data_IF_305704990138
#
_entry.id   IF_305704990138
#
_cell.length_a   1.000
_cell.length_b   1.000
_cell.length_c   1.000
_cell.angle_alpha   90.00
_cell.angle_beta   90.00
_cell.angle_gamma   90.00
#
_symmetry.space_group_name_H-M   'P 1'
#
loop_
_entity.id
_entity.type
_entity.pdbx_description
1 polymer ?
#
# COMPACT_ATOMS: atom_id res chain seq x y z
N UNK A 1 -11.24 -16.68 8.44
CA UNK A 1 -11.20 -14.90 8.99
C UNK A 1 -9.69 -14.69 9.46
N UNK A 2 -9.23 -13.67 9.36
CA UNK A 2 -8.08 -13.48 9.08
C UNK A 2 -8.02 -11.80 10.51
N UNK A 3 -6.89 -11.68 11.23
CA UNK A 3 -6.77 -10.10 11.50
C UNK A 3 -6.74 -9.28 10.90
N UNK A 4 -7.99 -7.73 10.34
CA UNK A 4 -7.52 -7.12 9.51
C UNK A 4 -6.19 -6.06 9.61
N UNK A 5 -6.26 -5.59 10.90
CA UNK A 5 -4.78 -4.80 10.77
C UNK A 5 -3.94 -5.21 11.91
N UNK A 6 -2.90 -6.63 11.60
CA UNK A 6 -2.49 -7.25 12.57
C UNK A 6 -1.05 -6.64 12.17
N UNK A 7 -0.62 -5.51 13.45
CA UNK A 7 0.71 -4.78 13.38
C UNK A 7 1.52 -4.94 14.47
N UNK A 8 2.50 -4.18 14.73
CA UNK A 8 3.19 -4.43 16.45
C UNK A 8 2.48 -4.35 17.00
N UNK A 9 1.72 -2.70 17.46
CA UNK A 9 0.62 -1.97 18.10
C UNK A 9 -0.42 -2.84 18.22
N UNK A 10 -0.71 -3.65 17.73
CA UNK A 10 -1.93 -4.79 18.19
C UNK A 10 -1.22 -5.85 18.91
N UNK A 11 -0.50 -6.42 19.10
CA UNK A 11 0.26 -7.81 19.64
C UNK A 11 1.35 -7.08 21.16
N UNK A 12 0.55 -7.52 22.48
CA UNK A 12 0.91 -7.69 23.67
C UNK A 12 1.59 -8.75 23.90
N UNK A 13 2.81 -8.53 24.71
CA UNK A 13 3.63 -9.32 24.83
C UNK A 13 4.06 -9.00 26.36
N UNK A 14 4.62 -10.09 26.82
CA UNK A 14 5.15 -10.35 28.36
C UNK A 14 6.20 -9.94 28.48
N UNK A 15 7.05 -9.90 29.78
CA UNK A 15 8.17 -9.66 30.53
C UNK A 15 8.95 -11.11 29.96
N UNK A 16 8.30 -12.08 29.55
CA UNK A 16 8.90 -13.31 29.57
C UNK A 16 9.12 -13.39 27.89
N UNK A 17 8.37 -12.41 27.14
CA UNK A 17 8.47 -12.56 25.53
C UNK A 17 7.70 -13.39 25.07
N UNK A 18 6.39 -13.58 25.83
CA UNK A 18 5.13 -14.42 25.40
C UNK A 18 3.90 -13.26 24.95
N UNK A 19 3.23 -14.08 24.02
CA UNK A 19 1.99 -12.85 23.36
C UNK A 19 1.13 -12.97 24.51
N UNK A 20 0.69 -12.23 25.32
CA UNK A 20 -0.12 -12.00 26.04
C UNK A 20 -1.77 -12.07 25.49
N UNK A 21 -2.05 -11.20 24.57
CA UNK A 21 -3.01 -10.78 23.54
C UNK A 21 -3.03 -10.14 22.26
N UNK A 22 -3.89 -10.49 21.29
CA UNK A 22 -4.31 -9.21 20.20
C UNK A 22 -5.22 -8.73 20.09
N UNK A 23 -4.97 -7.20 20.23
CA UNK A 23 -6.54 -6.64 19.99
C UNK A 23 -6.72 -5.75 18.78
N UNK A 24 -7.75 -5.10 19.02
CA UNK A 24 -8.18 -4.30 17.49
C UNK A 24 -8.56 -5.24 16.67
N UNK A 25 -9.52 -6.09 16.69
CA UNK A 25 -10.72 -6.99 16.04
C UNK A 25 -11.60 -6.38 15.33
N UNK A 26 -11.75 -5.16 15.51
CA UNK A 26 -12.91 -4.60 14.80
C UNK A 26 -12.60 -4.45 13.47
N UNK A 27 -13.74 -4.44 12.71
CA UNK A 27 -14.46 -4.91 11.11
C UNK A 27 -13.45 -6.26 11.11
N UNK A 28 -13.20 -7.55 11.29
CA UNK A 28 -12.64 -8.92 11.20
C UNK A 28 -14.04 -9.47 10.35
N UNK A 29 -13.97 -9.92 9.18
CA UNK A 29 -15.01 -10.38 8.80
C UNK A 29 -14.48 -12.04 8.24
N UNK A 30 -15.61 -12.97 7.66
CA UNK A 30 -15.56 -14.17 7.60
C UNK A 30 -15.77 -13.74 5.73
N UNK A 31 -14.23 -13.36 4.93
CA UNK A 31 -14.47 -13.46 3.44
C UNK A 31 -13.68 -14.87 3.11
N UNK A 32 -14.10 -15.35 1.75
CA UNK A 32 -13.48 -16.69 0.93
C UNK A 32 -12.21 -16.46 1.11
N UNK A 33 -11.55 -17.57 1.11
CA UNK A 33 -9.72 -17.71 1.31
C UNK A 33 -9.15 -16.48 0.50
N UNK A 34 -9.84 -16.65 -0.67
CA UNK A 34 -9.08 -15.77 -2.27
C UNK A 34 -9.35 -14.07 -1.52
N UNK A 35 -9.58 -13.96 -1.03
CA UNK A 35 -9.82 -12.50 -0.11
C UNK A 35 -8.94 -12.17 1.06
N UNK A 36 -8.84 -13.50 1.96
CA UNK A 36 -8.05 -13.07 3.02
C UNK A 36 -6.71 -13.95 2.88
N UNK A 37 -5.98 -14.83 1.67
CA UNK A 37 -4.82 -14.75 1.75
C UNK A 37 -3.83 -13.80 1.75
N UNK A 38 -2.79 -13.43 1.49
CA UNK A 38 -1.90 -12.72 1.73
C UNK A 38 -0.82 -12.50 3.04
N UNK A 39 0.20 -11.49 3.32
CA UNK A 39 0.56 -11.43 4.95
C UNK A 39 0.37 -10.05 5.56
N UNK A 40 -0.21 -10.17 6.53
CA UNK A 40 -0.47 -9.11 7.44
C UNK A 40 0.62 -7.57 7.68
N UNK A 41 0.15 -6.94 7.80
CA UNK A 41 1.29 -5.77 7.98
C UNK A 41 2.32 -5.87 8.39
N UNK A 42 2.43 -6.83 9.84
CA UNK A 42 3.42 -7.10 10.60
C UNK A 42 4.39 -7.98 9.99
N UNK A 43 4.12 -8.88 9.20
CA UNK A 43 4.71 -10.10 8.24
C UNK A 43 4.77 -9.74 6.68
N UNK A 44 4.76 -8.27 6.10
CA UNK A 44 4.67 -7.93 4.62
C UNK A 44 5.99 -7.95 4.25
N UNK A 45 6.03 -8.25 2.75
CA UNK A 45 7.41 -8.49 2.15
C UNK A 45 7.79 -6.53 2.31
N UNK A 46 8.98 -6.41 3.01
CA UNK A 46 9.57 -4.63 2.86
C UNK A 46 10.11 -4.67 1.56
N UNK A 47 10.24 -5.53 0.57
CA UNK A 47 11.36 -5.47 -0.65
C UNK A 47 10.25 -5.10 -1.67
N UNK A 48 10.92 -3.86 -2.73
CA UNK A 48 9.95 -3.99 -4.00
C UNK A 48 9.39 -5.02 -5.02
N UNK A 49 10.36 -6.02 -4.89
CA UNK A 49 10.44 -7.73 -5.17
C UNK A 49 9.99 -8.57 -4.45
N UNK A 50 9.24 -9.53 -4.78
CA UNK A 50 8.97 -10.85 -3.96
C UNK A 50 10.11 -11.58 -4.15
N UNK A 51 11.12 -12.24 -3.09
CA UNK A 51 11.88 -13.07 -3.00
C UNK A 51 11.72 -14.10 -4.16
N UNK A 52 12.57 -14.69 -4.92
CA UNK A 52 12.49 -15.48 -5.74
C UNK A 52 12.66 -16.98 -5.11
N UNK A 53 13.01 -17.20 -4.13
CA UNK A 53 12.93 -18.75 -3.11
C UNK A 53 12.43 -18.14 -1.75
N UNK A 54 12.70 -19.00 -0.81
CA UNK A 54 12.42 -19.37 0.51
C UNK A 54 14.39 -18.79 1.30
N UNK A 55 15.06 -17.91 0.82
CA UNK A 55 16.46 -18.02 1.69
C UNK A 55 16.21 -17.12 3.25
N UNK A 56 17.10 -17.33 3.92
CA UNK A 56 16.65 -16.78 4.82
C UNK A 56 17.42 -15.29 4.91
N UNK A 57 17.23 -14.21 5.37
CA UNK A 57 17.55 -13.10 5.18
C UNK A 57 18.92 -12.55 6.11
N UNK A 58 20.16 -12.52 5.30
CA UNK A 58 21.06 -11.72 6.22
C UNK A 58 21.46 -10.22 6.03
N UNK A 59 22.13 -9.51 7.07
CA UNK A 59 22.44 -8.85 7.58
C UNK A 59 23.14 -8.23 5.91
N UNK A 60 23.42 -6.79 5.58
CA UNK A 60 24.19 -6.41 4.32
C UNK A 60 25.44 -6.78 4.46
N UNK A 61 26.27 -7.07 3.74
CA UNK A 61 28.18 -7.45 3.61
C UNK A 61 28.74 -6.09 3.99
N UNK A 62 28.14 -4.83 3.68
CA UNK A 62 28.52 -3.78 4.72
C UNK A 62 28.18 -2.81 5.98
N UNK A 63 27.54 -3.87 6.40
CA UNK A 63 26.73 -3.76 7.72
C UNK A 63 27.77 -2.94 8.96
N UNK A 64 29.16 -4.05 8.78
CA UNK A 64 30.18 -3.20 9.97
C UNK A 64 30.65 -2.01 9.31
N UNK A 65 30.75 -1.34 8.60
CA UNK A 65 31.14 -0.51 7.63
C UNK A 65 29.77 0.57 7.82
N UNK A 66 28.88 0.64 8.48
CA UNK A 66 27.44 1.43 8.47
C UNK A 66 27.56 2.10 9.34
N UNK A 67 27.63 3.83 9.32
CA UNK A 67 27.51 4.98 10.41
C UNK A 67 26.40 4.08 11.57
N UNK A 68 26.24 4.91 12.53
CA UNK A 68 25.61 5.09 13.71
C UNK A 68 23.96 5.12 13.89
N UNK A 69 23.59 5.98 11.97
CA UNK A 69 22.39 6.13 11.82
C UNK A 69 21.80 5.09 10.72
N UNK A 70 23.07 4.42 9.94
CA UNK A 70 22.38 3.22 9.08
C UNK A 70 22.43 2.64 9.65
N UNK A 71 22.90 2.08 10.40
CA UNK A 71 22.67 0.55 10.95
C UNK A 71 21.60 0.03 11.74
N UNK A 72 20.26 1.63 12.50
CA UNK A 72 19.06 0.77 12.98
C UNK A 72 18.06 0.79 11.91
N UNK A 73 18.90 1.06 10.70
CA UNK A 73 17.86 1.14 9.39
C UNK A 73 17.64 -0.26 9.20
N UNK A 74 19.00 -0.42 8.82
CA UNK A 74 19.76 -2.14 8.24
C UNK A 74 19.19 -3.29 9.10
N UNK A 75 19.28 -2.79 10.83
CA UNK A 75 18.49 -3.54 11.66
C UNK A 75 16.91 -3.93 11.08
N UNK A 76 15.92 -2.99 10.89
CA UNK A 76 14.91 -3.10 11.12
C UNK A 76 14.87 -3.41 9.65
N UNK A 77 15.03 -3.23 8.68
CA UNK A 77 14.75 -4.20 7.50
C UNK A 77 14.92 -5.72 7.65
N UNK A 78 16.29 -5.49 7.92
CA UNK A 78 17.00 -7.09 8.42
C UNK A 78 15.77 -7.81 9.20
N UNK A 79 14.90 -6.65 10.66
CA UNK A 79 13.93 -7.67 11.48
C UNK A 79 12.96 -7.75 10.58
N UNK A 80 12.65 -6.78 9.50
CA UNK A 80 10.94 -6.79 8.81
C UNK A 80 11.49 -8.41 7.71
N UNK A 81 12.50 -8.29 6.90
CA UNK A 81 12.79 -9.39 6.03
C UNK A 81 12.83 -11.07 6.78
N UNK A 82 13.34 -11.06 7.90
CA UNK A 82 13.24 -12.07 8.92
C UNK A 82 11.90 -12.59 9.23
N UNK A 83 10.99 -11.68 9.56
CA UNK A 83 9.74 -11.74 9.88
C UNK A 83 8.51 -12.37 8.81
N UNK A 84 8.73 -11.37 7.56
CA UNK A 84 8.11 -12.19 6.38
C UNK A 84 8.62 -13.54 5.81
N UNK A 85 9.79 -13.98 5.80
CA UNK A 85 10.17 -15.23 5.93
C UNK A 85 10.07 -16.17 7.11
N UNK A 86 9.61 -15.87 8.24
CA UNK A 86 9.45 -16.69 9.12
C UNK A 86 7.55 -16.87 8.47
N UNK A 87 6.94 -16.10 8.25
CA UNK A 87 5.60 -16.00 8.21
C UNK A 87 5.60 -17.01 6.87
N UNK A 88 6.06 -16.89 5.74
CA UNK A 88 6.30 -17.82 4.70
C UNK A 88 6.32 -19.53 4.90
N UNK A 89 7.42 -19.75 5.99
CA UNK A 89 8.39 -20.59 6.45
C UNK A 89 6.77 -21.48 7.09
N UNK A 90 6.22 -21.06 8.45
CA UNK A 90 5.46 -21.87 9.03
C UNK A 90 4.27 -21.92 8.18
N UNK A 91 3.47 -21.02 7.35
CA UNK A 91 2.63 -21.43 6.44
C UNK A 91 3.29 -22.40 5.36
N UNK A 92 4.49 -22.38 5.06
CA UNK A 92 4.70 -23.29 3.88
C UNK A 92 4.80 -24.57 4.45
N UNK A 93 4.50 -24.94 6.13
CA UNK A 93 4.72 -26.33 6.82
C UNK A 93 3.34 -26.41 7.47
N UNK A 94 2.56 -25.57 7.64
CA UNK A 94 1.47 -25.69 8.55
C UNK A 94 -0.20 -25.26 8.14
N UNK A 95 0.40 -24.30 6.97
CA UNK A 95 -0.83 -23.75 6.22
C UNK A 95 -1.02 -24.19 4.56
N UNK A 96 -1.30 -24.98 3.73
CA UNK A 96 -1.12 -25.59 2.42
C UNK A 96 -2.00 -24.82 1.77
N UNK A 97 -3.40 -24.59 2.33
CA UNK A 97 -3.96 -24.22 1.65
C UNK A 97 -4.27 -22.06 1.19
N UNK A 98 -3.32 -21.59 2.42
CA UNK A 98 -3.10 -20.37 2.41
C UNK A 98 -1.99 -19.99 1.43
N UNK A 99 -1.17 -20.81 1.22
CA UNK A 99 0.21 -20.70 0.00
C UNK A 99 -0.41 -21.46 -1.23
N UNK A 100 -1.76 -22.61 -1.29
CA UNK A 100 -1.85 -22.62 -3.09
C UNK A 100 -2.94 -21.30 -3.40
N UNK A 101 -3.35 -20.57 -2.47
CA UNK A 101 -4.39 -19.49 -2.62
C UNK A 101 -3.08 -18.65 -3.10
N UNK A 102 -1.99 -18.13 -2.54
CA UNK A 102 -1.12 -17.18 -2.96
C UNK A 102 -0.69 -17.26 -4.69
N UNK A 103 -0.90 -18.73 -4.63
CA UNK A 103 -0.08 -19.40 -6.50
C UNK A 103 -1.65 -19.34 -6.77
N UNK A 104 -2.87 -18.77 -6.66
CA UNK A 104 -3.51 -18.47 -7.62
C UNK A 104 -3.85 -17.26 -8.63
N UNK A 105 -4.06 -17.84 -10.01
CA UNK A 105 -3.62 -16.74 -10.84
C UNK A 105 -4.64 -15.63 -10.85
N UNK A 106 -3.61 -14.31 -11.21
CA UNK A 106 -4.61 -13.58 -10.89
C UNK A 106 -5.00 -13.19 -9.91
N UNK A 107 -4.91 -13.65 -7.77
CA UNK A 107 -5.25 -12.85 -6.59
C UNK A 107 -5.36 -11.77 -6.62
N UNK A 108 -3.99 -10.94 -6.72
CA UNK A 108 -3.91 -10.03 -6.06
C UNK A 108 -5.24 -8.83 -7.61
N UNK A 109 -5.36 -9.16 -8.60
CA UNK A 109 -6.67 -8.71 -9.31
C UNK A 109 -7.57 -8.39 -8.44
N UNK A 110 -7.70 -9.66 -8.78
CA UNK A 110 -9.49 -9.87 -7.77
C UNK A 110 -9.26 -9.04 -6.12
N UNK A 111 -8.12 -9.36 -5.38
CA UNK A 111 -8.45 -8.75 -4.42
C UNK A 111 -8.58 -6.78 -4.46
N UNK A 112 -7.91 -6.54 -4.87
CA UNK A 112 -7.33 -5.37 -5.54
C UNK A 112 -8.67 -4.80 -6.12
N UNK A 113 -9.60 -5.62 -6.73
CA UNK A 113 -11.01 -4.76 -7.25
C UNK A 113 -11.72 -4.93 -6.11
N UNK A 114 -11.94 -5.84 -5.30
CA UNK A 114 -13.15 -6.45 -4.20
C UNK A 114 -12.49 -5.01 -3.11
N UNK A 115 -11.45 -4.58 -2.84
CA UNK A 115 -10.71 -3.97 -1.92
C UNK A 115 -10.94 -2.03 -2.61
N UNK A 116 -10.58 -2.02 -3.90
CA UNK A 116 -11.31 -0.68 -4.32
C UNK A 116 -12.81 -0.56 -4.48
N UNK A 117 -13.13 -1.28 -4.76
CA UNK A 117 -14.95 -1.28 -4.43
C UNK A 117 -15.30 -0.69 -2.94
N UNK A 118 -14.53 -1.25 -2.05
CA UNK A 118 -15.32 -1.22 -0.77
C UNK A 118 -14.26 0.28 -0.13
N UNK A 119 -14.31 1.13 -0.93
CA UNK A 119 -13.48 2.19 -0.31
C UNK A 119 -13.85 3.61 -1.27
N UNK A 120 -15.58 3.25 -1.22
CA UNK A 120 -16.19 4.59 -2.25
C UNK A 120 -16.08 5.76 -1.45
N UNK A 121 -15.71 5.87 0.01
CA UNK A 121 -15.64 7.10 0.76
C UNK A 121 -14.25 8.13 0.49
N UNK A 122 -13.06 7.25 -0.11
CA UNK A 122 -11.98 7.75 0.01
C UNK A 122 -12.03 8.53 -0.96
N UNK A 123 -12.84 8.90 -2.61
CA UNK A 123 -12.54 10.04 -3.66
C UNK A 123 -12.07 9.76 -4.42
N UNK A 124 -11.51 8.70 -4.62
CA UNK A 124 -10.18 7.52 -5.34
C UNK A 124 -10.95 6.77 -6.29
N UNK A 125 -11.39 7.24 -7.25
CA UNK A 125 -12.20 6.17 -8.35
C UNK A 125 -11.23 6.14 -9.43
N UNK A 126 -10.11 6.59 -9.63
CA UNK A 126 -8.67 6.16 -10.85
C UNK A 126 -8.94 5.17 -10.25
N UNK A 127 -8.34 4.34 -9.33
CA UNK A 127 -8.01 3.04 -8.87
C UNK A 127 -8.53 2.23 -8.89
N UNK A 128 -10.07 1.90 -8.62
CA UNK A 128 -11.19 1.21 -9.08
C UNK A 128 -11.76 1.27 -11.00
N UNK A 129 -11.69 2.74 -11.63
CA UNK A 129 -11.61 2.58 -13.12
C UNK A 129 -10.37 1.21 -13.31
N UNK A 130 -9.14 1.46 -12.86
CA UNK A 130 -7.90 0.50 -13.29
C UNK A 130 -8.69 -0.85 -13.10
N UNK A 131 -8.88 -1.04 -12.01
CA UNK A 131 -9.21 -2.43 -11.51
C UNK A 131 -9.67 -3.05 -12.36
N UNK A 132 -11.37 -2.31 -12.75
CA UNK A 132 -12.15 -2.75 -13.32
C UNK A 132 -11.72 -3.28 -14.89
N UNK A 133 -11.08 -2.14 -15.29
CA UNK A 133 -10.13 -2.54 -17.15
C UNK A 133 -9.52 -3.40 -16.79
N UNK A 134 -8.52 -3.60 -16.40
CA UNK A 134 -7.78 -5.03 -15.86
C UNK A 134 -8.38 -6.00 -15.66
N UNK A 135 -9.62 -6.08 -14.97
CA UNK A 135 -10.55 -7.19 -14.85
C UNK A 135 -11.09 -7.47 -16.36
N UNK A 136 -11.66 -6.68 -17.01
CA UNK A 136 -12.14 -6.56 -18.13
C UNK A 136 -11.17 -7.17 -19.32
N UNK A 137 -9.84 -7.16 -19.13
CA UNK A 137 -8.68 -7.45 -20.16
C UNK A 137 -8.62 -8.81 -19.79
N UNK A 138 -8.61 -9.35 -18.93
CA UNK A 138 -8.32 -10.81 -17.84
C UNK A 138 -9.50 -11.82 -17.82
N UNK A 139 -10.33 -11.07 -18.58
CA UNK A 139 -11.84 -11.41 -17.94
C UNK A 139 -12.07 -12.62 -18.48
N UNK A 140 -11.83 -13.64 -19.35
CA UNK A 140 -11.94 -15.04 -20.04
C UNK A 140 -10.66 -15.61 -18.82
N UNK A 141 -9.58 -15.18 -18.61
CA UNK A 141 -8.93 -16.09 -17.52
C UNK A 141 -9.19 -16.09 -15.98
N UNK A 142 -10.15 -14.90 -15.54
CA UNK A 142 -11.18 -15.02 -14.34
C UNK A 142 -12.35 -16.04 -14.35
N UNK A 143 -13.08 -16.44 -15.32
CA UNK A 143 -13.80 -17.24 -15.75
C UNK A 143 -13.59 -18.70 -15.89
N UNK A 144 -12.56 -18.90 -16.78
CA UNK A 144 -11.72 -20.29 -17.36
C UNK A 144 -12.12 -21.23 -15.76
N UNK A 145 -13.30 -21.69 -15.90
CA UNK A 145 -13.10 -22.75 -14.77
C UNK A 145 -13.79 -24.11 -15.22
N UNK A 146 -14.11 -25.19 -14.75
CA UNK A 146 -14.35 -26.54 -15.12
C UNK A 146 -15.69 -26.62 -15.72
N UNK A 147 -15.92 -25.53 -15.95
CA UNK A 147 -17.91 -25.22 -16.15
C UNK A 147 -18.59 -25.61 -17.95
N UNK A 148 -17.45 -25.02 -18.96
CA UNK A 148 -17.69 -25.30 -20.11
C UNK A 148 -18.35 -24.13 -20.06
N UNK A 149 -19.15 -23.54 -19.49
CA UNK A 149 -20.18 -22.00 -19.91
C UNK A 149 -18.97 -21.00 -20.34
N UNK A 150 -19.13 -20.03 -21.30
CA UNK A 150 -19.04 -18.70 -21.92
C UNK A 150 -19.42 -18.10 -20.64
N UNK A 151 -18.86 -17.59 -19.82
CA UNK A 151 -19.62 -15.93 -19.10
C UNK A 151 -18.86 -14.89 -19.13
N UNK A 152 -19.86 -13.89 -20.06
CA UNK A 152 -19.97 -12.54 -20.79
C UNK A 152 -19.86 -12.06 -19.69
N UNK A 153 -18.80 -10.83 -19.85
CA UNK A 153 -18.33 -9.73 -18.87
C UNK A 153 -19.23 -9.03 -18.63
N UNK A 154 -19.43 -8.99 -17.31
CA UNK A 154 -20.89 -8.09 -17.00
C UNK A 154 -20.60 -6.22 -17.51
N UNK A 155 -19.43 -5.89 -17.10
CA UNK A 155 -18.72 -4.26 -17.62
C UNK A 155 -18.35 -4.44 -19.27
N UNK A 156 -18.41 -3.63 -19.64
CA UNK A 156 -17.69 -3.19 -20.93
C UNK A 156 -16.86 -1.58 -20.90
N UNK A 157 -15.93 -1.52 -21.40
CA UNK A 157 -15.65 0.23 -21.40
C UNK A 157 -15.57 0.05 -23.05
N UNK A 158 -15.44 1.28 -23.38
CA UNK A 158 -14.94 2.11 -24.67
C UNK A 158 -13.50 1.96 -25.07
N UNK A 159 -13.06 1.90 -25.93
CA UNK A 159 -11.43 1.61 -26.57
C UNK A 159 -11.30 2.90 -26.29
N UNK A 160 -11.43 3.83 -26.38
CA UNK A 160 -11.62 5.42 -26.05
C UNK A 160 -11.04 5.55 -24.82
N UNK A 161 -12.36 5.44 -23.89
CA UNK A 161 -12.59 5.64 -23.00
C UNK A 161 -11.82 5.29 -22.36
N UNK A 162 -10.95 3.85 -22.17
CA UNK A 162 -9.75 3.18 -21.61
C UNK A 162 -8.62 3.73 -21.91
N UNK A 163 -8.17 4.51 -23.33
CA UNK A 163 -7.22 4.87 -23.71
C UNK A 163 -6.98 5.85 -23.21
N UNK A 164 -7.82 6.88 -22.67
CA UNK A 164 -7.81 7.83 -22.26
C UNK A 164 -7.47 8.22 -20.64
N UNK A 165 -8.34 6.88 -20.22
CA UNK A 165 -8.14 6.46 -18.72
C UNK A 165 -6.46 6.34 -18.29
N UNK A 166 -6.06 5.26 -19.08
CA UNK A 166 -4.61 5.05 -19.28
C UNK A 166 -3.71 6.13 -18.91
N UNK A 167 -3.91 7.50 -19.87
CA UNK A 167 -3.20 8.60 -19.77
C UNK A 167 -3.16 9.53 -17.91
N UNK A 168 -4.81 9.09 -18.03
CA UNK A 168 -4.96 9.81 -16.28
C UNK A 168 -4.59 8.87 -15.50
N UNK A 169 -4.86 7.70 -15.89
CA UNK A 169 -3.65 6.95 -14.54
C UNK A 169 -2.24 7.26 -14.22
N UNK A 170 -1.80 7.37 -15.87
CA UNK A 170 -0.32 7.62 -15.70
C UNK A 170 0.44 8.76 -14.91
N UNK A 171 -0.10 9.75 -14.96
CA UNK A 171 -0.22 10.93 -14.36
C UNK A 171 -0.83 11.03 -12.73
N UNK A 172 -1.94 10.10 -12.65
CA UNK A 172 -1.88 9.90 -11.24
C UNK A 172 -0.98 9.57 -10.25
N UNK A 173 -0.80 8.32 -11.12
CA UNK A 173 0.89 7.48 -10.47
C UNK A 173 1.66 8.77 -10.29
N UNK A 174 2.60 8.86 -11.31
CA UNK A 174 3.46 10.19 -11.06
C UNK A 174 3.40 11.19 -10.02
N UNK A 175 2.23 12.03 -9.61
CA UNK A 175 1.76 12.74 -8.79
C UNK A 175 1.39 12.04 -7.51
N UNK A 176 1.46 11.05 -7.20
CA UNK A 176 1.40 9.77 -5.84
C UNK A 176 2.62 9.82 -5.66
N UNK A 177 3.69 9.11 -6.48
CA UNK A 177 5.21 9.14 -6.23
C UNK A 177 5.77 10.62 -6.16
N UNK A 178 5.50 11.77 -6.84
CA UNK A 178 5.82 12.97 -5.90
C UNK A 178 5.00 13.27 -4.29
N UNK A 179 3.62 12.89 -4.21
CA UNK A 179 3.05 13.32 -3.04
C UNK A 179 4.25 12.50 -1.92
N UNK A 180 3.75 11.27 -2.31
CA UNK A 180 4.70 10.41 -1.27
C UNK A 180 6.48 10.72 -0.80
N UNK A 181 7.66 11.48 -2.03
CA UNK A 181 8.38 12.02 -1.83
C UNK A 181 8.37 13.34 -0.93
N UNK A 182 7.46 13.91 -1.09
CA UNK A 182 6.83 14.96 -0.03
C UNK A 182 6.90 15.15 1.15
N UNK A 183 6.14 14.08 0.98
CA UNK A 183 5.56 13.08 2.71
C UNK A 183 6.94 12.95 3.51
N UNK A 184 8.21 12.20 2.78
CA UNK A 184 9.18 11.80 3.06
C UNK A 184 10.14 12.81 3.73
N UNK A 185 10.29 13.91 2.65
CA UNK A 185 10.83 15.48 2.92
C UNK A 185 10.06 16.02 4.23
N UNK A 186 9.10 15.96 4.56
CA UNK A 186 8.12 16.54 5.72
C UNK A 186 8.08 15.49 7.23
N UNK A 187 9.18 15.07 6.74
CA UNK A 187 9.09 13.74 8.43
C UNK A 187 8.32 12.64 8.70
N UNK A 188 7.64 12.19 7.21
CA UNK A 188 6.37 10.90 7.07
C UNK A 188 4.93 11.49 7.99
N UNK A 189 4.38 12.80 7.68
CA UNK A 189 3.80 12.84 8.45
C UNK A 189 2.36 12.21 8.02
N UNK A 190 1.57 11.59 9.07
CA UNK A 190 0.63 10.75 9.23
C UNK A 190 -0.27 10.78 8.37
N UNK A 191 -1.41 10.22 8.02
CA UNK A 191 -2.58 10.39 6.82
C UNK A 191 -3.46 12.02 7.32
N UNK A 192 -3.36 12.20 8.86
CA UNK A 192 -3.82 13.14 9.32
C UNK A 192 -2.61 14.27 9.77
N UNK A 193 -1.73 14.08 9.10
CA UNK A 193 -0.70 15.56 8.70
C UNK A 193 -0.20 15.99 10.53
N UNK A 194 -0.33 14.64 11.31
CA UNK A 194 0.68 14.62 12.26
C UNK A 194 1.91 14.84 12.72
N UNK A 195 2.79 15.74 13.18
CA UNK A 195 3.82 15.96 13.80
C UNK A 195 4.33 16.99 15.05
N UNK A 196 5.01 16.41 15.24
CA UNK A 196 5.38 16.44 16.92
C UNK A 196 6.13 18.04 17.21
N UNK A 197 5.74 18.48 18.02
CA UNK A 197 5.81 20.27 18.55
C UNK A 197 6.78 20.67 18.39
N UNK A 198 7.89 19.62 18.58
CA UNK A 198 9.44 20.46 18.45
C UNK A 198 9.88 20.11 16.93
N UNK A 199 9.12 19.65 16.12
CA UNK A 199 9.75 19.23 14.87
C UNK A 199 8.68 20.09 13.49
N UNK A 200 7.41 20.65 14.29
CA UNK A 200 6.35 21.74 13.94
C UNK A 200 6.53 22.76 13.07
N UNK A 201 7.56 23.42 13.21
CA UNK A 201 7.89 24.96 12.52
C UNK A 201 8.74 24.55 11.38
N UNK A 202 9.69 23.31 11.78
CA UNK A 202 10.51 22.69 10.52
C UNK A 202 9.77 22.58 9.40
N UNK A 203 8.86 21.47 9.48
CA UNK A 203 8.18 20.68 8.74
C UNK A 203 7.40 22.19 8.12
N UNK A 204 7.07 22.60 8.90
CA UNK A 204 6.01 23.97 7.78
C UNK A 204 7.00 25.01 7.15
N UNK A 205 8.12 25.32 7.49
CA UNK A 205 8.76 25.90 6.25
C UNK A 205 9.60 25.14 5.26
N UNK A 206 9.76 23.67 5.40
CA UNK A 206 9.97 23.05 4.27
C UNK A 206 8.85 23.06 3.69
N UNK A 207 7.55 22.86 4.54
CA UNK A 207 6.25 22.82 3.79
C UNK A 207 6.07 24.22 2.55
N UNK A 208 6.13 25.28 3.18
CA UNK A 208 6.18 26.48 2.25
C UNK A 208 7.27 26.84 1.26
N UNK A 209 8.24 25.84 1.55
CA UNK A 209 9.74 26.23 0.45
C UNK A 209 9.51 25.06 -0.87
N UNK A 210 8.56 23.65 -0.64
CA UNK A 210 8.29 22.70 -1.48
C UNK A 210 6.80 23.89 -2.40
N UNK A 211 5.93 24.19 -1.74
CA UNK A 211 4.86 24.95 -2.10
C UNK A 211 5.51 26.01 -3.26
N UNK A 212 6.57 26.72 -3.02
CA UNK A 212 7.15 28.01 -3.47
C UNK A 212 7.95 27.07 -4.91
N UNK A 213 8.74 25.82 -4.66
CA UNK A 213 9.33 25.66 -5.59
C UNK A 213 8.29 24.98 -6.70
N UNK A 214 7.18 24.51 -6.40
CA UNK A 214 6.41 23.69 -7.00
C UNK A 214 5.54 25.34 -8.12
N UNK A 215 5.60 26.12 -7.31
CA UNK A 215 4.38 27.37 -8.14
C UNK A 215 5.66 27.50 -9.19
N UNK A 216 6.74 28.13 -9.15
CA UNK A 216 7.48 28.44 -9.63
C UNK A 216 7.89 27.60 -11.03
N UNK A 217 7.58 26.34 -11.11
CA UNK A 217 7.63 25.72 -12.53
C UNK A 217 5.90 25.90 -12.99
N UNK A 218 5.25 26.49 -12.50
CA UNK A 218 3.99 26.40 -13.07
C UNK A 218 3.77 27.41 -14.49
N UNK A 219 3.14 26.73 -15.45
CA UNK A 219 3.58 27.32 -16.90
C UNK A 219 2.30 28.19 -17.41
N UNK A 220 1.56 28.22 -16.58
CA UNK A 220 0.16 29.28 -16.43
C UNK A 220 -0.59 29.58 -15.59
N UNK A 221 -1.18 30.27 -15.52
CA UNK A 221 -2.43 30.90 -14.74
C UNK A 221 -3.50 29.98 -14.22
N UNK A 222 -3.83 29.05 -14.90
CA UNK A 222 -4.51 27.39 -14.51
C UNK A 222 -4.00 26.73 -13.54
N UNK A 223 -2.50 26.44 -13.51
CA UNK A 223 -1.37 25.60 -12.95
C UNK A 223 -0.99 26.46 -11.15
N UNK A 224 -1.46 27.93 -11.39
CA UNK A 224 -0.87 28.60 -10.15
C UNK A 224 -1.98 28.35 -9.30
N UNK A 225 -4.03 28.64 -10.18
CA UNK A 225 -4.53 28.38 -9.21
C UNK A 225 -4.58 26.85 -8.65
N UNK A 226 -4.77 26.11 -9.60
CA UNK A 226 -4.63 24.86 -9.02
C UNK A 226 -3.56 24.25 -7.61
N UNK A 227 -2.47 24.86 -7.86
CA UNK A 227 -1.57 24.94 -6.52
C UNK A 227 -1.92 25.64 -5.40
N UNK A 228 -2.89 26.84 -5.71
CA UNK A 228 -3.13 27.51 -4.42
C UNK A 228 -4.03 26.94 -3.68
N UNK A 229 -4.94 25.98 -4.33
CA UNK A 229 -6.50 25.22 -4.20
C UNK A 229 -6.35 24.42 -3.66
N UNK A 230 -5.47 23.68 -4.24
CA UNK A 230 -5.44 22.09 -4.45
C UNK A 230 -3.72 21.70 -3.28
N UNK A 231 -2.98 22.19 -3.09
CA UNK A 231 -2.19 21.90 -2.35
C UNK A 231 -2.22 21.16 -0.95
N UNK A 232 -1.62 19.98 -1.53
CA UNK A 232 -1.79 18.75 -0.72
C UNK A 232 -1.55 18.84 0.89
N UNK A 233 -0.80 19.52 1.36
CA UNK A 233 -0.51 19.69 2.81
C UNK A 233 -0.82 21.33 3.24
N UNK A 234 -2.05 21.70 2.81
CA UNK A 234 -2.71 23.26 3.14
C UNK A 234 -3.56 22.37 4.73
N UNK A 235 -3.37 23.75 5.27
CA UNK A 235 -4.43 23.88 6.03
C UNK A 235 -5.62 24.19 6.53
N UNK A 236 -6.59 23.38 6.58
CA UNK A 236 -8.22 23.99 5.88
C UNK A 236 -8.46 24.19 7.45
N UNK A 237 -9.21 25.08 7.32
CA UNK A 237 -10.38 24.99 8.25
C UNK A 237 -11.34 24.04 9.27
N UNK A 238 -10.96 23.58 9.71
CA UNK A 238 -12.16 22.69 10.57
C UNK A 238 -13.94 23.47 10.41
N UNK A 239 -14.35 23.24 9.59
CA UNK A 239 -15.40 24.06 9.72
C UNK A 239 -16.70 23.11 10.56
N UNK A 240 -16.97 23.18 11.50
CA UNK A 240 -17.42 23.17 13.09
C UNK A 240 -19.09 22.81 12.17
#
# INVERSE_FOLDING_TARGET
>A
MRHPDLNPFNVFVTEDREISCIIDWQHSSILPLLLTAGNPPLFENPDSESPKGLKKASLPEDYESLGPEEKPHADELHRRRILFWLYMVFNGKDNDPHLATLRYPLLALRQHAVDRAGRQWSGNIITLKGALLRLVDHWDQLVDGDSGQSIQCPVQFDTKDAEEFYQVEENWFKATILLEYWRSVLGDPGQDGWVSNESYEGVMEVNRQLKKEWVAEAEDEEDLVCVDRFWPFQDHEELD
#
